data_IF_365375003706
#
_entry.id   IF_365375003706
#
_cell.length_a   1.000
_cell.length_b   1.000
_cell.length_c   1.000
_cell.angle_alpha   90.00
_cell.angle_beta   90.00
_cell.angle_gamma   90.00
#
_symmetry.space_group_name_H-M   'P 1'
#
loop_
_entity.id
_entity.type
_entity.pdbx_description
1 polymer ?
#
# COMPACT_ATOMS: atom_id res chain seq x y z
N UNK A 1 -12.26 -7.59 -8.45
CA UNK A 1 -10.85 -7.65 -7.53
C UNK A 1 -10.30 -9.13 -8.19
N UNK A 2 -11.08 -10.46 -7.43
CA UNK A 2 -10.67 -11.78 -7.56
C UNK A 2 -10.88 -12.03 -9.23
N UNK A 3 -11.47 -11.65 -9.92
CA UNK A 3 -11.21 -11.80 -11.82
C UNK A 3 -10.24 -11.08 -12.35
N UNK A 4 -9.39 -10.06 -11.70
CA UNK A 4 -8.34 -9.38 -11.90
C UNK A 4 -6.90 -10.21 -11.59
N UNK A 5 -7.19 -11.24 -10.40
CA UNK A 5 -6.11 -11.68 -9.63
C UNK A 5 -6.15 -12.52 -10.52
N UNK A 6 -7.47 -13.46 -11.03
CA UNK A 6 -6.91 -14.75 -11.65
C UNK A 6 -6.29 -14.75 -13.59
N UNK A 7 -7.23 -14.16 -13.90
CA UNK A 7 -6.84 -13.52 -14.90
C UNK A 7 -4.95 -12.78 -15.21
N UNK A 8 -4.87 -11.80 -14.49
CA UNK A 8 -2.90 -11.50 -14.53
C UNK A 8 -2.35 -11.85 -13.81
N UNK A 9 -2.50 -12.41 -11.89
CA UNK A 9 -1.34 -12.37 -11.35
C UNK A 9 -1.42 -14.09 -11.74
N UNK A 10 -2.63 -15.11 -11.29
CA UNK A 10 -2.19 -15.96 -11.59
C UNK A 10 -1.87 -16.96 -13.34
N UNK A 11 -1.52 -15.81 -14.08
CA UNK A 11 -1.05 -16.36 -15.12
C UNK A 11 0.55 -16.10 -15.28
N UNK A 12 1.25 -15.49 -13.93
CA UNK A 12 2.62 -14.79 -14.26
C UNK A 12 3.17 -16.10 -13.14
N UNK A 13 2.11 -16.03 -11.76
CA UNK A 13 2.42 -17.12 -10.74
C UNK A 13 1.09 -17.39 -10.43
N UNK A 14 1.00 -18.89 -11.22
CA UNK A 14 0.46 -19.97 -11.08
C UNK A 14 0.19 -20.39 -9.44
N UNK A 15 0.98 -20.34 -8.76
CA UNK A 15 0.98 -20.44 -7.17
C UNK A 15 0.50 -19.50 -6.43
N UNK A 16 0.59 -18.58 -7.03
CA UNK A 16 0.07 -16.62 -6.35
C UNK A 16 -1.05 -17.47 -5.28
N UNK A 17 -1.27 -16.82 -4.30
CA UNK A 17 -2.18 -17.01 -3.49
C UNK A 17 -3.07 -15.49 -3.14
N UNK A 18 -4.07 -15.42 -2.74
CA UNK A 18 -5.07 -14.35 -2.74
C UNK A 18 -5.35 -14.46 -1.14
N UNK A 19 -4.96 -13.60 -0.39
CA UNK A 19 -5.20 -13.27 1.35
C UNK A 19 -6.28 -11.94 0.66
N UNK A 20 -7.24 -12.22 1.56
CA UNK A 20 -7.99 -10.76 1.54
C UNK A 20 -8.13 -10.54 3.37
N UNK A 21 -7.61 -9.48 4.43
CA UNK A 21 -7.48 -9.07 5.25
C UNK A 21 -9.04 -8.57 5.49
N UNK A 22 -9.24 -9.36 6.49
CA UNK A 22 -10.82 -9.01 6.69
C UNK A 22 -10.49 -7.72 8.05
N UNK A 23 -11.17 -6.73 7.77
CA UNK A 23 -10.95 -5.34 8.47
C UNK A 23 -12.40 -4.59 8.82
N UNK A 24 -13.74 -5.93 8.77
CA UNK A 24 -14.65 -5.64 9.54
C UNK A 24 -15.93 -5.52 8.70
N UNK A 25 -15.47 -6.90 7.59
CA UNK A 25 -16.65 -7.27 6.50
C UNK A 25 -17.40 -8.04 7.92
N UNK A 26 -18.66 -8.04 6.84
CA UNK A 26 -20.46 -8.53 7.46
C UNK A 26 -19.92 -9.89 6.99
N UNK A 27 -21.19 -10.44 7.90
CA UNK A 27 -21.20 -11.79 7.86
C UNK A 27 -21.35 -12.14 6.39
N UNK A 28 -22.40 -11.38 5.92
CA UNK A 28 -22.86 -11.66 4.24
C UNK A 28 -21.46 -11.55 3.13
N UNK A 29 -20.87 -10.62 3.59
CA UNK A 29 -19.84 -9.96 2.72
C UNK A 29 -18.31 -11.72 2.40
N UNK A 30 -18.04 -11.88 3.74
CA UNK A 30 -17.50 -12.95 4.13
C UNK A 30 -17.71 -14.51 3.58
N UNK A 31 -19.43 -14.18 3.50
CA UNK A 31 -20.13 -15.32 2.71
C UNK A 31 -20.05 -15.52 1.37
N UNK A 32 -20.39 -14.25 0.81
CA UNK A 32 -20.40 -13.86 -0.57
C UNK A 32 -18.60 -13.97 -1.00
N UNK A 33 -17.62 -13.78 -0.07
CA UNK A 33 -16.29 -13.86 -0.62
C UNK A 33 -16.03 -15.31 -0.73
N UNK A 34 -16.54 -16.50 0.16
CA UNK A 34 -16.58 -17.68 0.03
C UNK A 34 -16.98 -18.46 -0.99
N UNK A 35 -18.45 -17.87 -1.27
CA UNK A 35 -18.66 -18.27 -2.76
C UNK A 35 -17.99 -18.11 -4.13
N UNK A 36 -17.34 -16.86 -3.78
CA UNK A 36 -16.74 -16.75 -5.17
C UNK A 36 -15.34 -17.61 -4.71
N UNK A 37 -14.94 -18.49 -4.06
CA UNK A 37 -13.80 -19.42 -4.02
C UNK A 37 -12.83 -18.09 -3.75
N UNK A 38 -12.96 -17.57 -3.17
CA UNK A 38 -11.44 -16.58 -1.83
C UNK A 38 -11.65 -17.90 -0.79
N UNK A 39 -10.31 -18.49 -0.92
CA UNK A 39 -10.39 -19.52 0.54
C UNK A 39 -9.68 -19.33 1.41
N UNK A 40 -8.97 -17.61 1.67
CA UNK A 40 -7.71 -17.40 2.69
C UNK A 40 -8.51 -15.75 2.85
N UNK A 41 -9.80 -15.57 4.14
CA UNK A 41 -9.76 -14.49 4.66
C UNK A 41 -8.94 -14.54 5.72
N UNK A 42 -8.59 -13.70 6.41
CA UNK A 42 -7.67 -13.50 7.55
C UNK A 42 -8.23 -12.18 8.40
N UNK A 43 -8.50 -12.30 9.62
CA UNK A 43 -8.94 -11.31 10.63
C UNK A 43 -7.82 -10.22 10.89
N UNK A 44 -8.04 -9.14 10.54
CA UNK A 44 -6.90 -8.03 11.25
C UNK A 44 -7.16 -8.33 12.76
N UNK A 45 -6.45 -8.62 13.68
CA UNK A 45 -7.18 -8.35 14.78
C UNK A 45 -6.68 -6.92 15.26
N UNK A 46 -7.26 -5.70 14.92
CA UNK A 46 -7.08 -4.65 16.55
C UNK A 46 -7.10 -4.39 17.69
N UNK A 47 -7.59 -5.39 18.23
CA UNK A 47 -7.57 -5.20 19.57
C UNK A 47 -5.51 -5.63 19.89
N UNK A 48 -4.91 -6.05 19.12
CA UNK A 48 -3.77 -6.26 19.53
C UNK A 48 -2.41 -4.87 19.62
N UNK A 49 -3.22 -4.13 19.26
CA UNK A 49 -2.60 -2.83 19.09
C UNK A 49 -2.93 -1.36 19.42
N UNK A 50 -2.14 -0.23 19.75
CA UNK A 50 -2.46 0.81 20.08
C UNK A 50 -3.95 1.23 19.10
N UNK A 51 -4.56 2.01 20.23
CA UNK A 51 -5.82 2.84 20.24
C UNK A 51 -5.99 3.12 18.62
N UNK A 52 -5.07 4.07 18.35
CA UNK A 52 -4.77 4.91 16.92
C UNK A 52 -5.11 3.84 15.55
N UNK A 53 -4.38 2.59 16.09
CA UNK A 53 -4.15 1.64 15.29
C UNK A 53 -5.53 0.88 14.66
N UNK A 54 -6.55 1.40 15.48
CA UNK A 54 -7.75 0.91 15.21
C UNK A 54 -8.80 1.83 13.96
N UNK A 55 -8.81 2.90 13.77
CA UNK A 55 -8.77 4.08 13.09
C UNK A 55 -8.48 3.44 11.58
N UNK A 56 -8.91 3.00 10.47
CA UNK A 56 -8.78 2.71 9.38
C UNK A 56 -8.82 3.50 8.80
N UNK A 57 -9.08 4.33 8.80
CA UNK A 57 -8.07 5.66 8.04
C UNK A 57 -7.08 6.49 8.00
N UNK A 58 -6.12 5.96 8.86
CA UNK A 58 -5.18 5.78 9.02
C UNK A 58 -4.04 4.74 8.17
N UNK A 59 -4.58 4.25 7.61
CA UNK A 59 -4.17 2.76 7.03
C UNK A 59 -2.87 2.01 8.14
N UNK A 60 -3.16 2.25 9.14
CA UNK A 60 -1.48 1.45 9.77
C UNK A 60 -1.64 -0.09 9.47
N UNK A 61 -3.13 -0.64 9.57
CA UNK A 61 -3.24 -2.04 9.19
C UNK A 61 -2.54 -2.76 7.88
N UNK A 62 -2.47 -1.78 6.62
CA UNK A 62 -1.10 -2.11 6.26
C UNK A 62 0.23 -2.43 5.76
N UNK A 63 1.10 -1.75 6.33
CA UNK A 63 2.16 -2.21 6.36
C UNK A 63 2.29 -3.60 7.77
N UNK A 64 1.55 -3.14 8.64
CA UNK A 64 1.57 -4.25 9.19
C UNK A 64 0.81 -5.73 8.69
N UNK A 65 0.03 -5.67 7.55
CA UNK A 65 -0.44 -6.69 7.39
C UNK A 65 0.99 -7.58 6.23
N UNK A 66 1.13 -6.05 5.78
CA UNK A 66 2.54 -6.90 4.54
C UNK A 66 3.78 -7.45 5.32
N UNK A 67 3.96 -6.83 6.52
CA UNK A 67 4.82 -7.77 7.14
C UNK A 67 4.60 -9.02 7.67
N UNK A 68 3.13 -9.28 8.15
CA UNK A 68 3.08 -10.21 8.88
C UNK A 68 3.07 -11.60 7.56
N UNK A 69 2.41 -11.67 6.13
CA UNK A 69 2.56 -12.16 5.36
C UNK A 69 3.84 -12.72 4.28
N UNK A 70 4.91 -11.78 4.82
CA UNK A 70 6.08 -11.73 4.18
C UNK A 70 6.75 -12.03 5.56
N UNK A 71 6.01 -12.42 6.88
CA UNK A 71 6.87 -13.84 7.40
C UNK A 71 6.82 -15.18 7.04
N UNK A 72 5.54 -15.20 6.30
CA UNK A 72 5.53 -16.49 5.70
C UNK A 72 5.65 -16.82 4.23
N UNK A 73 5.71 -15.57 3.64
CA UNK A 73 6.17 -15.70 1.75
C UNK A 73 7.14 -14.93 1.49
N UNK A 74 7.94 -15.34 0.38
CA UNK A 74 9.06 -14.73 -0.21
C UNK A 74 8.46 -13.26 -0.93
N UNK A 75 7.46 -13.27 -1.39
CA UNK A 75 7.16 -12.20 -2.16
C UNK A 75 5.31 -11.83 -1.73
N UNK A 76 5.08 -10.44 -1.74
CA UNK A 76 4.06 -10.49 -1.01
C UNK A 76 3.38 -9.23 -2.50
N UNK A 77 2.44 -8.89 -2.95
CA UNK A 77 1.94 -7.93 -3.63
C UNK A 77 0.78 -7.38 -2.78
N UNK A 78 0.61 -6.05 -2.58
CA UNK A 78 -0.29 -5.48 -2.02
C UNK A 78 -1.13 -5.06 -2.99
N UNK A 79 -2.00 -4.80 -2.84
CA UNK A 79 -3.15 -4.16 -4.09
C UNK A 79 -4.44 -3.96 -3.28
N UNK A 80 -4.75 -2.33 -3.19
CA UNK A 80 -6.15 -1.79 -2.85
C UNK A 80 -6.84 -2.24 -3.36
N UNK A 81 -8.13 -2.59 -2.38
CA UNK A 81 -9.54 -2.96 -3.15
C UNK A 81 -10.10 -2.53 -4.54
N UNK A 82 -9.82 -1.05 -4.72
CA UNK A 82 -10.34 -0.45 -5.74
C UNK A 82 -9.37 -0.79 -6.68
N UNK A 83 -8.26 -1.17 -6.69
CA UNK A 83 -7.08 -1.52 -8.06
C UNK A 83 -7.34 -2.39 -9.24
N UNK A 84 -7.04 -2.20 -10.04
CA UNK A 84 -6.86 -3.39 -11.14
C UNK A 84 -6.05 -3.42 -12.27
N UNK A 85 -5.11 -4.24 -12.19
CA UNK A 85 -4.69 -4.49 -13.59
C UNK A 85 -5.74 -4.33 -15.18
N UNK A 86 -4.72 -3.34 -15.76
CA UNK A 86 -5.64 -3.22 -17.33
C UNK A 86 -4.92 -3.49 -18.59
N UNK A 87 -3.85 -4.21 -18.19
CA UNK A 87 -2.89 -4.42 -18.94
C UNK A 87 -2.91 -6.48 -19.47
N UNK A 88 -2.28 -6.69 -20.49
CA UNK A 88 -2.45 -8.38 -20.45
C UNK A 88 -1.11 -8.47 -19.96
N UNK A 89 -0.03 -8.32 -20.35
CA UNK A 89 1.23 -8.84 -19.84
C UNK A 89 1.72 -7.80 -18.77
N UNK A 90 1.77 -8.37 -17.56
CA UNK A 90 2.65 -8.05 -16.06
C UNK A 90 3.98 -8.79 -15.75
N UNK A 91 4.63 -9.36 -16.32
CA UNK A 91 5.34 -10.77 -16.25
C UNK A 91 6.86 -9.66 -15.63
N UNK A 92 7.21 -8.85 -16.84
CA UNK A 92 8.37 -8.10 -16.70
C UNK A 92 8.02 -6.85 -15.25
N UNK A 93 6.49 -6.57 -14.61
CA UNK A 93 6.96 -6.04 -13.09
C UNK A 93 7.08 -7.03 -12.03
N UNK A 94 6.70 -8.23 -12.16
CA UNK A 94 7.65 -9.32 -11.29
C UNK A 94 8.48 -9.64 -11.50
N UNK A 95 8.77 -9.73 -12.73
CA UNK A 95 10.60 -9.87 -13.08
C UNK A 95 11.58 -8.35 -12.25
N UNK A 96 11.36 -7.07 -12.32
CA UNK A 96 11.91 -6.30 -12.33
C UNK A 96 11.40 -6.32 -10.62
N UNK A 97 10.51 -6.59 -10.02
CA UNK A 97 9.96 -6.61 -8.79
C UNK A 97 10.98 -7.99 -7.55
N UNK A 98 11.22 -9.33 -8.53
CA UNK A 98 12.32 -9.85 -8.30
C UNK A 98 13.83 -9.76 -7.96
N UNK A 99 14.17 -8.81 -8.72
CA UNK A 99 15.62 -8.19 -8.92
C UNK A 99 15.82 -7.38 -8.31
N UNK A 100 14.65 -5.61 -8.36
CA UNK A 100 14.81 -5.09 -7.52
C UNK A 100 14.64 -4.77 -5.63
N UNK A 101 14.11 -6.15 -5.74
CA UNK A 101 13.46 -6.36 -4.52
C UNK A 101 11.88 -5.62 -3.78
N UNK A 102 11.43 -4.21 -4.90
CA UNK A 102 10.25 -3.46 -4.18
C UNK A 102 10.34 -2.84 -5.22
N UNK A 103 9.00 -2.87 -5.59
CA UNK A 103 8.32 -1.67 -6.60
C UNK A 103 6.89 -1.43 -6.35
N UNK A 104 6.47 -0.24 -6.62
CA UNK A 104 5.25 0.57 -6.29
C UNK A 104 5.31 1.43 -7.15
N UNK A 105 3.97 2.16 -7.41
CA UNK A 105 3.21 2.66 -8.11
C UNK A 105 3.62 4.74 -7.87
N UNK A 106 4.02 5.39 -8.97
CA UNK A 106 4.48 6.82 -8.75
C UNK A 106 3.35 7.62 -8.87
N UNK A 107 2.90 9.00 -7.90
CA UNK A 107 1.82 9.84 -7.85
C UNK A 107 2.60 11.11 -7.57
N UNK A 108 1.76 11.90 -8.99
CA UNK A 108 1.90 13.43 -9.17
C UNK A 108 2.11 14.27 -7.96
N UNK A 109 1.91 13.58 -6.84
CA UNK A 109 1.63 14.97 -5.46
C UNK A 109 3.00 14.93 -5.23
N UNK A 110 3.42 15.88 -4.40
CA UNK A 110 4.64 16.09 -3.54
C UNK A 110 4.77 15.58 -2.04
N UNK A 111 5.69 15.36 -1.79
CA UNK A 111 6.08 14.55 -0.91
C UNK A 111 5.64 15.48 0.38
N UNK A 112 6.36 16.72 0.61
CA UNK A 112 6.36 17.72 1.27
C UNK A 112 4.91 18.42 1.22
N UNK A 113 4.00 18.28 0.33
CA UNK A 113 3.11 19.12 0.37
C UNK A 113 1.71 17.88 1.39
N UNK A 114 1.91 16.63 1.22
CA UNK A 114 1.28 15.89 1.66
C UNK A 114 1.69 14.75 2.79
N UNK A 115 2.51 15.56 3.53
CA UNK A 115 3.38 14.65 5.17
C UNK A 115 3.10 15.76 5.61
N UNK A 116 2.67 15.24 6.99
CA UNK A 116 2.93 16.50 8.07
C UNK A 116 4.30 16.69 8.66
N UNK A 117 4.55 17.78 9.28
CA UNK A 117 5.76 17.89 10.07
C UNK A 117 5.76 16.77 10.94
N UNK A 118 5.13 16.26 11.74
CA UNK A 118 5.36 15.41 12.62
C UNK A 118 5.91 14.35 12.22
N UNK A 119 5.51 13.60 10.89
CA UNK A 119 6.01 12.81 10.55
C UNK A 119 7.48 12.68 10.10
N UNK A 120 7.98 13.98 9.43
CA UNK A 120 9.28 14.45 9.20
C UNK A 120 10.06 14.00 10.25
N UNK A 121 9.38 14.64 11.10
CA UNK A 121 10.52 14.85 12.80
C UNK A 121 10.51 13.22 13.46
N UNK A 122 10.39 12.59 13.60
CA UNK A 122 9.75 11.12 13.59
C UNK A 122 11.26 10.17 12.74
N UNK A 123 11.31 10.67 11.43
CA UNK A 123 12.18 10.34 10.67
C UNK A 123 13.53 10.91 10.69
N UNK A 124 13.71 12.29 11.85
CA UNK A 124 14.85 12.92 11.82
C UNK A 124 15.02 13.78 10.46
N UNK A 125 14.11 14.09 9.60
CA UNK A 125 14.11 14.34 7.88
C UNK A 125 13.77 15.93 8.77
N UNK A 126 13.79 16.77 7.39
CA UNK A 126 13.67 18.02 6.93
C UNK A 126 12.21 18.23 5.75
N UNK A 127 11.33 18.29 5.94
CA UNK A 127 10.55 18.93 4.52
C UNK A 127 10.91 19.59 3.39
N UNK A 128 11.50 20.45 3.64
CA UNK A 128 12.19 20.82 2.44
C UNK A 128 13.23 20.06 1.27
N UNK A 129 13.63 18.92 1.72
CA UNK A 129 14.50 17.83 1.05
C UNK A 129 13.24 17.68 0.38
N UNK A 130 12.69 17.25 0.81
CA UNK A 130 11.26 16.41 0.02
C UNK A 130 10.49 17.35 -1.11
N UNK A 131 10.46 18.59 -1.08
CA UNK A 131 10.17 19.72 -2.09
C UNK A 131 9.64 19.77 -3.55
N UNK A 132 10.38 18.72 -3.89
CA UNK A 132 10.46 18.45 -5.29
C UNK A 132 10.30 16.92 -5.76
N UNK A 133 9.79 16.15 -4.48
CA UNK A 133 9.86 14.71 -4.99
C UNK A 133 8.49 14.16 -5.07
N UNK A 134 8.21 13.61 -5.68
CA UNK A 134 7.12 12.93 -6.44
C UNK A 134 6.68 12.29 -5.17
N UNK A 135 5.29 11.61 -5.06
CA UNK A 135 4.42 10.50 -3.99
C UNK A 135 5.09 9.77 -4.55
N UNK A 136 4.76 8.08 -3.85
CA UNK A 136 5.17 6.92 -3.92
C UNK A 136 3.59 6.92 -3.48
N UNK A 137 2.65 6.17 -4.14
CA UNK A 137 1.91 5.41 -3.97
C UNK A 137 1.27 4.66 -3.09
N UNK A 138 0.73 4.12 -1.84
CA UNK A 138 0.67 3.26 -1.32
C UNK A 138 -0.46 1.62 -1.43
N UNK A 139 -1.13 1.92 -2.25
CA UNK A 139 -2.27 1.44 -2.87
C UNK A 139 -1.79 0.27 -3.79
N UNK A 140 -0.54 0.24 -4.07
CA UNK A 140 -0.07 -1.21 -5.30
C UNK A 140 1.46 -1.07 -4.68
N UNK A 141 2.04 -2.22 -4.62
CA UNK A 141 3.13 -2.77 -4.65
C UNK A 141 3.45 -4.02 -4.47
N UNK A 142 5.02 -4.38 -4.76
CA UNK A 142 5.18 -5.64 -4.71
C UNK A 142 6.38 -5.66 -3.84
N UNK A 143 6.74 -6.19 -2.84
CA UNK A 143 7.50 -6.44 -1.40
C UNK A 143 8.08 -7.65 -1.51
N UNK A 144 9.57 -7.84 -1.97
CA UNK A 144 10.08 -9.21 -1.80
C UNK A 144 10.37 -9.20 -0.71
N UNK A 145 10.90 -10.64 0.08
CA UNK A 145 11.50 -10.78 1.52
C UNK A 145 12.76 -10.86 1.48
N UNK A 146 13.78 -9.75 1.06
CA UNK A 146 14.93 -9.56 1.23
C UNK A 146 15.66 -8.37 2.66
N UNK A 147 16.53 -8.76 2.92
CA UNK A 147 17.30 -8.56 4.46
C UNK A 147 16.89 -7.09 4.52
N UNK A 148 17.25 -6.20 3.00
CA UNK A 148 17.34 -4.44 2.67
C UNK A 148 16.15 -4.36 3.08
N UNK A 149 14.95 -4.94 2.54
CA UNK A 149 13.45 -4.29 2.18
C UNK A 149 12.86 -4.93 3.85
N UNK A 150 12.99 -5.96 4.16
CA UNK A 150 12.56 -5.87 5.56
C UNK A 150 13.16 -4.41 6.37
N UNK A 151 14.06 -4.57 6.65
CA UNK A 151 14.83 -4.16 7.53
C UNK A 151 15.12 -1.97 7.26
N UNK A 152 15.15 -2.00 5.97
CA UNK A 152 14.99 -0.80 5.63
C UNK A 152 13.81 0.38 5.64
N UNK A 153 12.52 -0.69 4.80
CA UNK A 153 11.48 -0.54 4.53
C UNK A 153 10.74 -0.86 5.54
N UNK A 154 10.29 -2.88 5.07
CA UNK A 154 9.21 -2.53 6.57
C UNK A 154 8.89 -2.53 7.28
N UNK A 155 10.27 -2.69 8.49
CA UNK A 155 10.11 -2.66 9.52
C UNK A 155 9.84 -1.25 9.96
N UNK A 156 10.67 -0.19 9.89
CA UNK A 156 10.27 1.17 9.64
C UNK A 156 8.72 1.65 9.44
N UNK A 157 8.72 1.13 8.08
CA UNK A 157 7.06 1.70 7.92
C UNK A 157 5.87 1.15 8.99
N UNK A 158 6.31 -0.14 9.81
CA UNK A 158 5.18 -0.46 10.63
C UNK A 158 5.90 -0.06 11.86
N UNK A 159 7.23 0.64 12.26
CA UNK A 159 7.30 1.49 13.18
C UNK A 159 6.54 2.68 13.82
N UNK A 160 7.11 2.86 12.75
CA UNK A 160 6.56 4.33 12.40
C UNK A 160 4.58 4.28 12.11
N UNK A 161 3.61 3.67 11.97
CA UNK A 161 2.84 3.26 12.08
C UNK A 161 2.44 2.54 13.58
N UNK A 162 3.00 2.09 14.00
CA UNK A 162 2.82 1.61 16.03
C UNK A 162 3.21 2.86 16.45
N UNK A 163 3.65 3.80 16.09
CA UNK A 163 4.02 5.05 17.09
C UNK A 163 2.65 6.27 16.56
N UNK A 164 1.91 6.43 17.46
CA UNK A 164 1.08 8.12 17.60
C UNK A 164 1.90 9.04 17.07
N UNK A 165 1.58 9.82 16.30
CA UNK A 165 2.34 11.23 15.69
C UNK A 165 3.01 11.15 14.88
N UNK A 166 3.69 10.21 14.23
CA UNK A 166 4.56 9.28 12.76
C UNK A 166 3.44 9.03 11.73
N UNK A 167 2.54 7.96 12.04
CA UNK A 167 1.58 7.73 10.66
C UNK A 167 0.74 8.39 10.52
N UNK A 168 0.09 8.08 12.01
CA UNK A 168 -1.41 8.67 12.29
C UNK A 168 -1.10 9.90 12.82
N UNK A 169 -1.48 11.08 12.89
CA UNK A 169 -1.05 12.40 13.52
C UNK A 169 -1.66 12.50 14.54
N UNK A 170 -0.77 13.45 15.61
CA UNK A 170 -2.34 13.67 17.25
C UNK A 170 -3.37 14.48 16.50
N UNK A 171 -4.63 13.54 16.51
CA UNK A 171 -5.80 13.56 16.00
C UNK A 171 -6.57 13.20 15.30
N UNK A 172 -8.03 13.23 14.54
CA UNK A 172 -8.47 12.02 14.09
C UNK A 172 -7.81 12.56 12.47
N UNK A 173 -8.19 11.16 11.50
CA UNK A 173 -7.75 11.60 10.21
C UNK A 173 -8.84 12.69 9.41
N UNK A 174 -9.67 13.24 9.92
CA UNK A 174 -10.71 14.40 9.69
C UNK A 174 -10.96 15.57 9.66
N UNK A 175 -9.69 16.04 10.75
CA UNK A 175 -8.74 16.99 11.20
C UNK A 175 -7.94 17.47 10.39
N UNK A 176 -7.55 17.16 9.07
CA UNK A 176 -6.49 17.65 8.23
C UNK A 176 -7.21 18.05 6.83
N UNK A 177 -7.02 18.96 6.40
CA UNK A 177 -7.76 19.36 4.68
C UNK A 177 -7.48 17.60 3.71
N UNK A 178 -7.78 17.66 2.94
CA UNK A 178 -7.93 16.91 1.84
C UNK A 178 -7.02 17.42 1.28
N UNK A 179 -6.14 16.45 0.64
CA UNK A 179 -4.86 16.71 -0.61
C UNK A 179 -5.47 17.03 -1.97
N UNK A 180 -6.10 18.33 -1.82
CA UNK A 180 -6.33 18.92 -3.12
C UNK A 180 -5.06 19.12 -3.77
N UNK A 181 -5.17 19.80 -5.08
CA UNK A 181 -3.77 20.43 -5.78
C UNK A 181 -3.72 21.81 -4.90
N UNK A 182 -3.75 21.85 -3.75
CA UNK A 182 -2.58 23.72 -3.12
C UNK A 182 -1.39 23.00 -3.05
N UNK A 183 -0.30 23.79 -3.14
CA UNK A 183 0.69 24.10 -3.09
C UNK A 183 1.65 24.04 -1.79
N UNK A 184 0.43 23.70 -0.52
CA UNK A 184 0.62 24.34 0.54
C UNK A 184 1.59 23.24 1.23
N UNK A 185 2.73 23.82 2.27
CA UNK A 185 3.31 22.36 3.03
C UNK A 185 2.74 21.95 4.01
N UNK A 186 2.69 20.80 4.15
CA UNK A 186 1.90 20.15 5.44
C UNK A 186 0.52 20.58 5.80
N UNK A 187 -0.07 20.97 4.85
CA UNK A 187 -1.50 20.91 5.73
C UNK A 187 -3.07 19.67 5.46
N UNK A 188 -2.13 18.61 4.18
CA UNK A 188 -2.53 17.89 4.17
C UNK A 188 -1.69 16.41 4.65
N UNK A 189 -2.29 15.26 4.64
CA UNK A 189 -1.83 14.03 5.37
C UNK A 189 -2.35 12.70 4.31
N UNK A 190 -0.97 12.29 3.73
CA UNK A 190 -1.59 10.77 3.14
C UNK A 190 -0.81 9.46 3.63
N UNK A 191 -1.08 9.42 5.12
CA UNK A 191 -0.67 8.70 5.74
C UNK A 191 0.64 7.46 5.83
N UNK A 192 0.26 5.94 5.77
CA UNK A 192 1.00 5.26 4.76
C UNK A 192 1.59 5.37 3.49
N UNK A 193 0.97 6.49 2.77
CA UNK A 193 1.44 6.83 1.40
C UNK A 193 3.04 7.70 1.74
N UNK A 194 2.86 8.90 2.54
CA UNK A 194 3.74 9.58 3.33
C UNK A 194 4.56 8.86 3.80
N UNK A 195 4.47 7.87 4.55
CA UNK A 195 5.62 7.64 5.31
C UNK A 195 6.50 6.64 3.82
N UNK A 196 5.46 5.74 3.08
CA UNK A 196 6.20 5.02 2.12
C UNK A 196 7.29 5.67 1.40
N UNK A 197 6.76 6.85 1.20
CA UNK A 197 7.37 7.98 0.00
C UNK A 197 8.69 8.45 0.92
N UNK A 198 9.26 8.76 2.15
CA UNK A 198 9.84 9.03 3.05
C UNK A 198 10.96 8.03 2.83
N UNK A 199 10.97 7.00 3.02
CA UNK A 199 11.23 5.47 3.38
C UNK A 199 12.16 5.23 2.46
N UNK A 200 11.53 5.14 1.10
CA UNK A 200 11.99 5.36 -0.20
C UNK A 200 12.80 5.93 -0.44
N UNK A 201 12.82 7.11 -0.81
CA UNK A 201 13.68 8.05 -1.03
C UNK A 201 14.83 8.04 0.04
N UNK A 202 15.04 8.27 0.94
CA UNK A 202 15.81 7.51 1.77
C UNK A 202 16.36 6.79 1.11
N UNK A 203 16.00 5.34 1.38
CA UNK A 203 16.74 3.91 0.61
C UNK A 203 17.52 4.19 -0.81
N UNK A 204 16.64 4.83 -1.32
CA UNK A 204 17.25 4.46 -2.75
C UNK A 204 17.55 6.25 -3.13
N UNK A 205 17.37 7.46 -3.35
CA UNK A 205 18.19 8.21 -3.63
C UNK A 205 17.01 8.42 -4.91
N UNK A 206 18.19 8.81 -6.26
CA UNK A 206 17.93 8.83 -7.47
C UNK A 206 17.31 7.40 -8.00
N UNK A 207 17.81 6.35 -7.60
CA UNK A 207 17.47 5.21 -8.33
C UNK A 207 15.96 4.89 -7.57
N UNK A 208 15.42 5.42 -7.23
CA UNK A 208 13.90 5.16 -6.47
C UNK A 208 13.11 5.22 -8.30
N UNK A 209 13.64 5.91 -9.01
CA UNK A 209 12.71 6.24 -10.67
C UNK A 209 12.80 4.58 -10.99
N UNK A 210 13.77 3.76 -11.08
CA UNK A 210 13.85 2.18 -10.91
C UNK A 210 12.63 1.62 -10.36
N UNK A 211 12.26 2.06 -9.33
CA UNK A 211 11.56 1.33 -8.13
C UNK A 211 9.57 1.79 -8.70
N UNK A 212 9.50 2.96 -9.34
CA UNK A 212 8.48 3.42 -9.36
C UNK A 212 7.88 2.42 -11.18
N UNK A 213 6.84 2.47 -10.75
CA UNK A 213 5.93 2.31 -12.25
C UNK A 213 4.62 3.39 -12.61
N UNK A 214 4.69 4.20 -13.54
CA UNK A 214 3.82 4.96 -13.63
C UNK A 214 2.55 4.34 -13.48
N UNK A 215 1.29 5.43 -12.93
CA UNK A 215 -0.24 5.41 -12.45
C UNK A 215 -0.89 5.20 -14.01
N UNK A 216 -0.35 5.98 -15.34
CA UNK A 216 -0.43 6.18 -16.24
C UNK A 216 -0.06 5.22 -17.11
N UNK A 217 1.26 4.31 -16.82
CA UNK A 217 1.88 3.66 -17.34
C UNK A 217 1.55 2.31 -18.19
N UNK A 218 1.71 1.44 -18.68
CA UNK A 218 1.55 0.41 -19.35
C UNK A 218 0.98 -0.91 -17.80
N UNK A 219 1.65 -0.47 -16.75
CA UNK A 219 0.99 -1.32 -15.57
C UNK A 219 -0.23 -0.99 -15.20
N UNK A 220 -0.84 0.06 -15.93
CA UNK A 220 -2.22 0.83 -15.21
C UNK A 220 -3.31 0.06 -13.94
N UNK A 221 -3.11 0.38 -13.38
CA UNK A 221 -3.65 0.03 -11.95
C UNK A 221 -5.05 0.97 -11.64
N UNK A 222 -6.15 0.70 -12.27
CA UNK A 222 -7.31 2.06 -11.92
C UNK A 222 -7.74 1.50 -10.89
N UNK A 223 -8.25 3.08 -10.05
CA UNK A 223 -8.91 2.78 -9.07
C UNK A 223 -11.01 2.69 -9.86
N UNK A 224 -11.42 1.54 -9.43
CA UNK A 224 -12.69 2.02 -10.15
C UNK A 224 -13.51 2.11 -8.30
N UNK A 225 -14.15 3.30 -8.97
CA UNK A 225 -15.31 3.63 -7.79
C UNK A 225 -16.43 3.31 -7.34
N UNK A 226 -16.64 1.91 -8.45
CA UNK A 226 -18.26 1.20 -8.44
C UNK A 226 -17.51 -0.60 -8.75
N UNK A 227 -18.40 -0.93 -7.62
CA UNK A 227 -17.93 -2.43 -8.07
C UNK A 227 -19.29 -3.13 -7.89
N UNK A 228 -19.74 -3.04 -9.25
CA UNK A 228 -20.75 -3.97 -9.63
C UNK A 228 -20.20 -5.41 -9.88
N UNK A 229 -21.19 -6.33 -8.65
CA UNK A 229 -20.53 -7.83 -8.49
C UNK A 229 -21.79 -8.57 -8.99
N UNK A 230 -21.64 -8.64 -10.58
CA UNK A 230 -22.44 -9.67 -11.29
C UNK A 230 -21.98 -11.06 -11.16
N UNK A 231 -22.42 -11.71 -10.34
CA UNK A 231 -22.16 -12.97 -10.03
C UNK A 231 -22.58 -13.83 -10.63
N UNK A 232 -21.96 -14.59 -11.92
CA UNK A 232 -22.52 -15.84 -11.64
C UNK A 232 -21.02 -16.69 -12.77
N UNK A 233 -20.52 -17.55 -11.16
CA UNK A 233 -19.50 -18.67 -12.14
C UNK A 233 -19.02 -19.36 -10.58
N UNK A 234 -19.70 -20.44 -10.44
CA UNK A 234 -18.99 -21.34 -9.17
C UNK A 234 -18.02 -22.06 -9.35
N UNK A 235 -16.83 -21.89 -8.79
CA UNK A 235 -15.50 -23.09 -9.12
C UNK A 235 -15.62 -23.79 -10.14
#
# INVERSE_FOLDING_TARGET
>A
MLENFKRFVRKVIPDAKLIIYNLGLTFEEIKLLKRLCVLEIRDFRFEKYPDHVKIPKGYVFKPIAIQTVLKEYPLVVWMDSSIRFTQTNISELFEDANRLGLICTGGDGRVASRTLPGTFKYFNMEPCAYRSLPEIQAGFGIFKRTEFVVNNIIKPWVGCGLTLGCMMPDGLPDDHFPCEYRNVYGECHRYDQSVLSILLYRAYGTRIEQHKRSYYGPYYVRCIERCTWDGDDCC
#
